data_IF_204452831227
#
_entry.id   IF_204452831227
#
_cell.length_a   1.000
_cell.length_b   1.000
_cell.length_c   1.000
_cell.angle_alpha   90.00
_cell.angle_beta   90.00
_cell.angle_gamma   90.00
#
_symmetry.space_group_name_H-M   'P 1'
#
loop_
_entity.id
_entity.type
_entity.pdbx_description
1 polymer ?
#
# COMPACT_ATOMS: atom_id res chain seq x y z
N UNK A 1 44.94 -28.76 -6.30
CA UNK A 1 44.18 -29.38 -5.80
C UNK A 1 42.76 -29.24 -6.22
N UNK A 2 42.11 -29.70 -6.85
CA UNK A 2 40.60 -29.58 -7.87
C UNK A 2 39.65 -28.73 -7.07
N UNK A 3 39.58 -27.66 -8.11
CA UNK A 3 38.50 -26.24 -7.74
C UNK A 3 37.22 -26.96 -8.16
N UNK A 4 36.28 -27.05 -7.71
CA UNK A 4 34.67 -28.09 -7.50
C UNK A 4 34.37 -26.65 -7.84
N UNK A 5 33.79 -27.18 -9.29
CA UNK A 5 33.41 -26.06 -10.35
C UNK A 5 31.18 -26.55 -9.67
N UNK A 6 30.81 -25.49 -8.93
CA UNK A 6 29.91 -25.40 -8.49
C UNK A 6 29.33 -25.55 -10.06
N UNK A 7 27.86 -26.17 -10.51
CA UNK A 7 26.82 -25.36 -11.43
C UNK A 7 25.85 -24.70 -10.93
N UNK A 8 25.69 -22.99 -11.62
CA UNK A 8 24.70 -22.55 -11.09
C UNK A 8 23.13 -23.40 -11.17
N UNK A 9 22.97 -23.34 -9.69
CA UNK A 9 21.65 -24.26 -9.57
C UNK A 9 20.00 -23.12 -10.16
N UNK A 10 19.97 -23.75 -11.27
CA UNK A 10 18.67 -22.98 -12.27
C UNK A 10 17.87 -23.41 -11.07
N UNK A 11 17.33 -22.39 -10.62
CA UNK A 11 16.07 -21.90 -10.08
C UNK A 11 15.07 -22.14 -10.81
N UNK A 12 14.19 -23.03 -10.86
CA UNK A 12 13.13 -23.15 -12.11
C UNK A 12 12.25 -21.71 -11.71
N UNK A 13 13.27 -20.78 -12.55
CA UNK A 13 11.91 -19.35 -12.61
C UNK A 13 10.30 -20.27 -12.94
N UNK A 14 9.73 -20.22 -12.06
CA UNK A 14 7.99 -20.12 -12.29
C UNK A 14 7.53 -19.10 -12.80
N UNK A 15 7.34 -18.91 -13.63
CA UNK A 15 6.68 -17.73 -14.81
C UNK A 15 5.51 -17.28 -14.21
N UNK A 16 5.02 -17.08 -12.72
CA UNK A 16 3.40 -16.79 -12.59
C UNK A 16 4.10 -15.28 -12.50
N UNK A 17 3.04 -15.19 -13.84
CA UNK A 17 2.78 -14.28 -14.13
C UNK A 17 1.35 -13.21 -12.92
N UNK A 18 1.98 -12.81 -12.25
CA UNK A 18 1.55 -12.39 -11.21
C UNK A 18 -0.26 -11.47 -11.52
N UNK A 19 -1.15 -11.76 -11.18
CA UNK A 19 -2.23 -10.74 -11.97
C UNK A 19 -1.89 -9.36 -11.62
N UNK A 20 -1.74 -8.42 -12.84
CA UNK A 20 -1.12 -7.35 -12.89
C UNK A 20 -2.62 -6.49 -12.29
N UNK A 21 -2.92 -5.84 -11.07
CA UNK A 21 -3.63 -5.13 -11.01
C UNK A 21 -3.08 -4.13 -11.83
N UNK A 22 -4.58 -3.67 -13.19
CA UNK A 22 -4.54 -3.01 -13.75
C UNK A 22 -5.53 -1.72 -13.01
N UNK A 23 -4.39 -1.08 -12.18
CA UNK A 23 -5.75 0.19 -11.95
C UNK A 23 -5.79 0.97 -13.45
N UNK A 24 -7.03 1.32 -14.21
CA UNK A 24 -7.44 1.78 -15.35
C UNK A 24 -6.54 3.36 -14.85
N UNK A 25 -5.89 3.86 -16.03
CA UNK A 25 -5.19 5.57 -15.84
C UNK A 25 -6.54 6.72 -16.15
N UNK A 26 -7.55 6.89 -15.19
CA UNK A 26 -8.17 7.86 -14.93
C UNK A 26 -7.25 9.24 -15.16
N UNK A 27 -8.07 10.26 -15.79
CA UNK A 27 -7.59 11.34 -15.05
C UNK A 27 -7.00 12.20 -13.71
N UNK A 28 -5.70 12.55 -13.72
CA UNK A 28 -5.62 12.43 -11.99
C UNK A 28 -6.47 13.86 -11.38
N UNK A 29 -7.15 13.84 -10.94
CA UNK A 29 -7.85 14.48 -10.15
C UNK A 29 -7.08 15.35 -9.01
N UNK A 30 -7.05 16.29 -9.10
CA UNK A 30 -6.45 17.48 -8.45
C UNK A 30 -6.55 17.41 -7.02
N UNK A 31 -5.77 18.15 -5.85
CA UNK A 31 -6.32 17.93 -4.08
C UNK A 31 -7.22 19.05 -4.13
N UNK A 32 -7.50 19.94 -4.62
CA UNK A 32 -8.26 21.02 -4.35
C UNK A 32 -9.75 20.07 -4.72
N UNK A 33 -9.88 19.44 -5.71
CA UNK A 33 -10.70 18.86 -6.45
C UNK A 33 -11.34 17.64 -5.30
N UNK A 34 -10.33 17.02 -4.53
CA UNK A 34 -10.56 15.85 -3.51
C UNK A 34 -10.95 16.47 -2.85
N UNK A 35 -10.88 17.82 -2.23
CA UNK A 35 -11.05 18.46 -1.02
C UNK A 35 -12.36 19.18 -1.24
N UNK A 36 -13.20 19.64 -2.30
CA UNK A 36 -13.97 19.93 -2.71
C UNK A 36 -15.06 18.57 -2.58
N UNK A 37 -14.94 17.29 -2.82
CA UNK A 37 -15.39 16.41 -2.50
C UNK A 37 -16.12 15.93 -1.35
N UNK A 38 -14.77 15.79 -0.72
CA UNK A 38 -14.98 15.96 0.90
C UNK A 38 -15.76 16.88 1.79
N UNK A 39 -15.81 18.17 1.03
CA UNK A 39 -17.07 19.18 1.40
C UNK A 39 -18.29 18.78 1.21
N UNK A 40 -18.40 18.30 0.11
CA UNK A 40 -19.85 18.17 -0.29
C UNK A 40 -20.20 17.04 0.08
N UNK A 41 -19.35 16.21 0.42
CA UNK A 41 -19.56 14.68 1.63
C UNK A 41 -20.38 15.15 2.95
N UNK A 42 -19.47 16.38 3.92
CA UNK A 42 -19.89 16.81 4.90
C UNK A 42 -21.10 17.69 4.82
N UNK A 43 -21.24 17.94 3.69
CA UNK A 43 -23.08 18.83 3.72
C UNK A 43 -24.02 17.45 3.45
N UNK A 44 -23.55 16.57 2.28
CA UNK A 44 -24.42 15.69 1.89
C UNK A 44 -24.99 14.86 3.24
N UNK A 45 -23.75 14.85 4.49
CA UNK A 45 -24.39 14.19 6.09
C UNK A 45 -25.01 15.33 7.17
N UNK A 46 -25.34 16.47 6.51
CA UNK A 46 -25.79 17.49 7.25
C UNK A 46 -25.24 18.32 8.36
N UNK A 47 -23.62 18.17 7.90
CA UNK A 47 -23.13 18.97 9.11
C UNK A 47 -22.50 20.37 8.26
N UNK A 48 -22.20 21.47 8.79
CA UNK A 48 -21.37 22.76 8.44
C UNK A 48 -19.99 22.60 8.45
N UNK A 49 -19.72 22.51 7.30
CA UNK A 49 -18.01 22.49 6.91
C UNK A 49 -17.25 23.79 7.43
N UNK A 50 -18.08 25.00 7.39
CA UNK A 50 -17.24 25.86 7.92
C UNK A 50 -17.09 26.09 9.42
N UNK A 51 -17.82 25.55 10.05
CA UNK A 51 -17.54 25.29 11.63
C UNK A 51 -16.16 25.19 11.91
N UNK A 52 -15.69 25.67 13.09
CA UNK A 52 -14.09 25.97 13.62
C UNK A 52 -13.72 24.44 13.58
N UNK A 53 -14.36 22.99 13.89
CA UNK A 53 -13.64 21.64 14.05
C UNK A 53 -13.73 21.23 12.56
N UNK A 54 -14.49 21.70 11.49
CA UNK A 54 -14.59 21.08 10.54
C UNK A 54 -13.77 21.21 8.43
N UNK A 55 -13.51 23.19 9.04
CA UNK A 55 -12.97 23.95 8.29
C UNK A 55 -11.67 23.45 7.29
N UNK A 56 -10.89 22.80 8.61
CA UNK A 56 -9.73 21.94 7.83
C UNK A 56 -9.70 20.63 7.44
N UNK A 57 -11.00 20.43 7.85
CA UNK A 57 -11.63 18.36 7.51
C UNK A 57 -11.39 18.16 5.87
N UNK A 58 -11.49 18.60 4.84
CA UNK A 58 -10.89 18.22 3.95
C UNK A 58 -9.79 18.04 3.54
N UNK A 59 -8.57 19.23 4.11
CA UNK A 59 -7.38 18.95 3.78
C UNK A 59 -7.03 17.82 4.53
N UNK A 60 -7.22 17.35 5.45
CA UNK A 60 -7.08 16.22 6.93
C UNK A 60 -7.30 15.33 6.41
N UNK A 61 -8.64 14.83 5.61
CA UNK A 61 -9.05 13.69 5.10
C UNK A 61 -8.55 13.41 3.33
N UNK A 62 -7.91 14.13 2.50
CA UNK A 62 -6.96 14.35 1.80
C UNK A 62 -6.08 13.66 1.61
N UNK A 63 -5.60 14.08 2.69
CA UNK A 63 -3.73 13.71 3.07
C UNK A 63 -3.91 12.42 4.28
N UNK A 64 -4.86 12.19 4.73
CA UNK A 64 -5.06 10.75 5.54
C UNK A 64 -5.19 9.36 4.10
N UNK A 65 -6.53 9.82 3.24
CA UNK A 65 -6.62 8.73 2.39
C UNK A 65 -5.39 8.71 1.70
N UNK A 66 -4.22 9.62 0.95
CA UNK A 66 -3.05 9.93 -0.02
C UNK A 66 -2.08 8.75 1.56
N UNK A 67 -2.70 8.97 2.30
CA UNK A 67 -1.09 7.97 3.45
C UNK A 67 -1.82 6.59 3.36
N UNK A 68 -2.84 6.41 3.37
CA UNK A 68 -3.29 5.42 3.49
C UNK A 68 -3.30 4.44 2.38
N UNK A 69 -3.35 5.09 1.13
CA UNK A 69 -3.00 4.68 -0.14
C UNK A 69 -1.40 4.63 -0.97
N UNK A 70 -0.70 4.97 0.45
CA UNK A 70 0.56 5.21 -0.51
C UNK A 70 1.29 3.82 -1.14
N UNK A 71 0.79 2.84 -0.87
CA UNK A 71 1.31 1.95 -0.83
C UNK A 71 1.38 0.85 -2.42
N UNK A 72 0.10 1.74 -3.55
CA UNK A 72 0.19 1.93 -4.71
C UNK A 72 1.96 2.31 -5.26
N UNK A 73 2.27 3.50 -4.93
CA UNK A 73 3.26 4.12 -5.29
C UNK A 73 4.65 3.98 -5.04
N UNK A 74 4.90 2.57 -4.30
CA UNK A 74 5.67 1.85 -3.65
C UNK A 74 6.61 0.67 -4.60
N UNK A 75 7.86 0.91 -4.65
CA UNK A 75 8.39 -0.09 -5.50
C UNK A 75 8.76 -1.19 -4.16
N UNK A 76 8.82 -2.55 -4.58
CA UNK A 76 9.41 -3.60 -3.82
C UNK A 76 10.89 -3.75 -3.84
N UNK A 77 11.16 -3.67 -4.77
CA UNK A 77 13.18 -3.28 -5.46
C UNK A 77 13.23 -2.27 -3.74
N UNK A 78 12.87 -1.01 -4.42
CA UNK A 78 13.22 -0.08 -3.26
C UNK A 78 13.13 -0.48 -1.80
N UNK A 79 11.77 -1.21 -1.39
CA UNK A 79 11.39 -1.24 0.14
C UNK A 79 12.57 -2.66 0.43
N UNK A 80 12.92 -3.83 -0.33
CA UNK A 80 13.71 -4.58 -0.04
C UNK A 80 15.15 -4.20 0.09
N UNK A 81 15.11 -3.19 -0.14
CA UNK A 81 16.99 -2.68 -0.24
C UNK A 81 17.93 -3.50 -0.14
N UNK A 82 17.86 -4.63 -1.41
CA UNK A 82 18.99 -5.46 -1.11
C UNK A 82 19.21 -6.35 -0.07
N UNK A 83 17.96 -6.44 1.25
CA UNK A 83 18.14 -7.47 2.39
C UNK A 83 17.67 -8.39 2.08
N UNK A 84 18.70 -8.92 1.42
CA UNK A 84 18.70 -10.49 1.35
C UNK A 84 20.23 -11.40 1.73
N UNK A 85 20.16 -12.50 2.51
CA UNK A 85 21.50 -12.89 3.31
C UNK A 85 21.50 -14.19 3.24
N UNK A 86 22.99 -14.86 3.09
CA UNK A 86 22.84 -16.52 3.24
C UNK A 86 22.87 -16.82 4.30
N UNK A 87 22.15 -18.18 5.01
CA UNK A 87 22.36 -18.57 6.00
C UNK A 87 22.15 -20.09 5.67
N UNK A 88 23.18 -20.82 6.32
CA UNK A 88 23.19 -22.36 6.20
C UNK A 88 22.55 -23.05 6.87
N UNK A 89 20.86 -22.42 7.24
CA UNK A 89 20.12 -23.61 7.93
C UNK A 89 18.90 -23.73 6.58
N UNK A 90 18.08 -24.64 6.88
CA UNK A 90 17.33 -25.39 6.25
C UNK A 90 15.50 -25.04 7.08
N UNK A 91 15.77 -24.64 8.25
CA UNK A 91 14.49 -24.53 9.04
C UNK A 91 13.57 -23.28 8.85
N UNK A 92 12.27 -23.41 9.02
CA UNK A 92 10.91 -22.77 9.17
C UNK A 92 11.60 -21.49 9.83
N UNK A 93 11.46 -20.45 9.56
CA UNK A 93 11.25 -18.62 9.83
C UNK A 93 10.19 -18.77 9.99
N UNK A 94 9.49 -17.89 10.79
CA UNK A 94 8.29 -17.63 11.55
C UNK A 94 8.20 -16.01 11.90
N UNK A 95 7.57 -15.52 10.85
CA UNK A 95 7.24 -13.79 11.83
C UNK A 95 5.95 -13.78 11.75
N UNK A 96 5.34 -13.26 12.97
CA UNK A 96 4.10 -13.41 13.05
C UNK A 96 3.54 -11.88 14.21
N UNK A 97 2.66 -12.40 14.24
CA UNK A 97 1.44 -10.92 15.20
C UNK A 97 2.50 -9.60 14.93
N UNK A 98 2.14 -9.56 13.02
CA UNK A 98 2.84 -8.20 12.22
C UNK A 98 1.23 -7.39 12.66
N UNK A 99 1.32 -6.05 12.77
CA UNK A 99 0.14 -5.14 13.16
C UNK A 99 0.09 -4.95 11.64
N UNK A 100 -1.80 -4.94 10.91
CA UNK A 100 -2.26 -4.79 9.94
C UNK A 100 -2.92 -3.44 9.87
N UNK A 101 -2.92 -2.23 9.18
CA UNK A 101 -4.10 -1.56 8.75
C UNK A 101 -4.18 -1.29 7.32
N UNK A 102 -5.45 -1.38 7.14
CA UNK A 102 -6.00 -1.16 5.46
C UNK A 102 -7.39 -0.61 5.01
N UNK A 103 -7.66 -0.92 4.24
CA UNK A 103 -8.86 -0.12 4.03
C UNK A 103 -10.23 -1.20 3.19
N UNK A 104 -10.94 -1.13 3.62
CA UNK A 104 -11.90 -2.30 2.56
C UNK A 104 -12.52 -1.71 1.12
N UNK A 105 -11.99 -1.77 0.26
CA UNK A 105 -12.34 -1.02 -0.94
C UNK A 105 -13.85 -0.69 -1.38
N UNK A 106 -14.83 -1.28 -0.54
CA UNK A 106 -16.21 -1.45 -0.97
C UNK A 106 -16.55 -0.55 -0.32
N UNK A 107 -16.10 0.16 0.95
CA UNK A 107 -17.33 0.79 1.78
C UNK A 107 -15.74 1.70 2.48
N UNK A 108 -14.53 1.89 2.14
CA UNK A 108 -13.07 2.83 2.43
C UNK A 108 -13.39 2.63 3.91
N UNK A 109 -13.38 2.08 4.42
CA UNK A 109 -13.52 1.68 5.97
C UNK A 109 -12.60 1.06 6.67
N UNK A 110 -11.99 1.24 7.30
CA UNK A 110 -10.71 0.42 8.13
C UNK A 110 -10.80 -0.80 8.25
N UNK A 111 -9.91 -2.19 7.90
CA UNK A 111 -9.52 -3.60 8.31
C UNK A 111 -8.49 -3.01 9.22
N UNK A 112 -8.95 -3.71 10.07
CA UNK A 112 -7.71 -4.12 11.24
C UNK A 112 -7.18 -5.55 12.04
N UNK A 113 -5.96 -5.60 11.53
CA UNK A 113 -5.50 -7.29 12.15
C UNK A 113 -3.94 -7.04 12.35
N UNK A 114 -3.43 -9.05 12.79
CA UNK A 114 -2.83 -9.06 13.05
C UNK A 114 -1.88 -10.00 11.94
#
# INVERSE_FOLDING_TARGET
MTLAHSKPNQVNRIDHKLPSLTTTKHPAVSEEEMRQAVRTLLLGLGEDPDREGLKDTPKRVVKALKFLTSGYNQSLEELLNGAVFHEDTNEMVLVRDIDLFSSCEHHILPILGR
#
